data_IF_268742540506
#
_entry.id   IF_268742540506
#
_cell.length_a   1.000
_cell.length_b   1.000
_cell.length_c   1.000
_cell.angle_alpha   90.00
_cell.angle_beta   90.00
_cell.angle_gamma   90.00
#
_symmetry.space_group_name_H-M   'P 1'
#
loop_
_entity.id
_entity.type
_entity.pdbx_description
1 polymer ?
#
# COMPACT_ATOMS: atom_id res chain seq x y z
N UNK A 1 -22.40 2.89 -17.62
CA UNK A 1 -21.82 1.42 -19.02
C UNK A 1 -21.56 2.69 -19.63
N UNK A 2 -21.45 4.20 -20.07
CA UNK A 2 -20.62 5.01 -20.99
C UNK A 2 -19.56 5.11 -20.26
N UNK A 3 -18.91 5.23 -18.97
CA UNK A 3 -17.87 5.56 -18.68
C UNK A 3 -16.92 4.52 -19.15
N UNK A 4 -17.74 3.31 -18.40
CA UNK A 4 -16.83 1.96 -18.53
C UNK A 4 -16.10 1.65 -19.94
N UNK A 5 -16.66 1.71 -20.75
CA UNK A 5 -16.70 2.22 -22.34
C UNK A 5 -15.46 3.32 -22.97
N UNK A 6 -15.36 4.28 -22.15
CA UNK A 6 -14.72 5.29 -22.85
C UNK A 6 -13.83 6.18 -21.75
N UNK A 7 -13.64 5.50 -20.90
CA UNK A 7 -12.35 6.33 -19.80
C UNK A 7 -10.88 5.69 -20.40
N UNK A 8 -10.57 5.53 -20.94
CA UNK A 8 -9.69 4.57 -21.43
C UNK A 8 -9.01 5.39 -23.02
N UNK A 9 -10.18 5.96 -23.49
CA UNK A 9 -10.03 6.48 -24.77
C UNK A 9 -8.80 8.02 -24.68
N UNK A 10 -8.70 8.82 -23.73
CA UNK A 10 -7.61 10.10 -23.86
C UNK A 10 -6.67 9.10 -23.57
N UNK A 11 -6.38 8.35 -23.60
CA UNK A 11 -4.78 6.85 -23.39
C UNK A 11 -4.38 6.67 -24.65
N UNK A 12 -4.19 7.71 -26.03
CA UNK A 12 -3.70 6.63 -27.50
C UNK A 12 -2.33 5.62 -26.86
N UNK A 13 -2.70 4.76 -27.46
CA UNK A 13 -1.59 3.62 -27.43
C UNK A 13 -1.47 2.89 -25.88
N UNK A 14 -2.68 3.05 -24.70
CA UNK A 14 -2.87 1.52 -23.75
C UNK A 14 -4.49 1.17 -24.09
N UNK A 15 -4.07 0.17 -24.95
CA UNK A 15 -4.97 -0.97 -25.00
C UNK A 15 -6.26 -0.36 -25.76
N UNK A 16 -6.73 0.51 -26.53
CA UNK A 16 -7.88 1.08 -26.87
C UNK A 16 -8.88 0.59 -26.79
N UNK A 17 -9.22 -0.61 -27.33
CA UNK A 17 -10.08 -1.82 -27.44
C UNK A 17 -10.46 -2.67 -25.75
N UNK A 18 -9.93 -2.31 -25.08
CA UNK A 18 -10.18 -2.90 -23.70
C UNK A 18 -11.67 -1.66 -22.92
N UNK A 19 -12.24 -2.76 -22.44
CA UNK A 19 -13.19 -2.07 -21.72
C UNK A 19 -13.00 -2.60 -20.12
N UNK A 20 -12.63 -1.65 -19.05
CA UNK A 20 -12.34 -2.10 -18.18
C UNK A 20 -13.04 -1.16 -16.51
N UNK A 21 -12.41 -1.27 -15.33
CA UNK A 21 -13.06 -0.48 -14.83
C UNK A 21 -11.14 0.51 -14.35
N UNK A 22 -11.82 1.83 -14.01
CA UNK A 22 -10.83 2.68 -13.77
C UNK A 22 -9.78 2.07 -12.93
N UNK A 23 -9.20 2.23 -12.38
CA UNK A 23 -7.79 2.17 -11.07
C UNK A 23 -7.67 3.49 -10.38
N UNK A 24 -8.42 3.67 -9.39
CA UNK A 24 -8.69 5.30 -8.49
C UNK A 24 -7.87 4.50 -7.50
N UNK A 25 -7.09 5.29 -6.88
CA UNK A 25 -6.64 5.18 -5.55
C UNK A 25 -7.91 5.82 -4.31
N UNK A 26 -8.63 6.71 -4.61
CA UNK A 26 -9.40 7.36 -3.70
C UNK A 26 -10.73 7.34 -4.27
N UNK A 27 -11.15 6.49 -5.33
CA UNK A 27 -12.11 6.49 -6.11
C UNK A 27 -13.69 5.43 -5.56
N UNK A 28 -14.55 5.71 -4.78
CA UNK A 28 -15.06 4.25 -4.43
C UNK A 28 -16.77 4.00 -5.47
N UNK A 29 -16.32 4.31 -6.50
CA UNK A 29 -17.33 3.94 -7.48
C UNK A 29 -16.54 3.15 -8.61
N UNK A 30 -15.50 2.71 -8.45
CA UNK A 30 -14.67 1.45 -9.15
C UNK A 30 -14.75 0.30 -8.13
N UNK A 31 -14.84 0.39 -6.94
CA UNK A 31 -14.34 -0.91 -5.84
C UNK A 31 -15.94 -1.07 -5.85
N UNK A 32 -17.18 -0.31 -5.62
CA UNK A 32 -18.26 -0.60 -5.75
C UNK A 32 -18.67 -1.66 -7.00
N UNK A 33 -18.10 -1.28 -8.00
CA UNK A 33 -18.11 -1.35 -9.41
C UNK A 33 -17.56 -3.00 -9.48
N UNK A 34 -16.32 -3.20 -9.14
CA UNK A 34 -15.68 -4.56 -8.66
C UNK A 34 -16.45 -5.47 -7.89
N UNK A 35 -16.53 -5.25 -6.77
CA UNK A 35 -17.38 -6.07 -5.70
C UNK A 35 -18.60 -6.19 -6.04
N UNK A 36 -19.58 -5.33 -7.44
CA UNK A 36 -20.76 -5.49 -8.30
C UNK A 36 -20.18 -6.86 -8.92
N UNK A 37 -19.56 -6.73 -9.56
CA UNK A 37 -18.96 -7.90 -10.82
C UNK A 37 -18.48 -9.30 -10.08
N UNK A 38 -18.04 -9.11 -9.11
CA UNK A 38 -17.13 -10.44 -7.93
C UNK A 38 -18.58 -10.72 -7.33
N UNK A 39 -19.56 -10.16 -7.37
CA UNK A 39 -20.48 -10.87 -6.29
C UNK A 39 -21.16 -12.42 -6.50
N UNK A 40 -21.31 -12.34 -8.23
CA UNK A 40 -21.67 -13.86 -8.35
C UNK A 40 -20.14 -14.89 -7.80
N UNK A 41 -19.16 -14.72 -8.50
CA UNK A 41 -17.95 -14.99 -7.80
C UNK A 41 -18.09 -15.58 -6.38
N UNK A 42 -18.00 -14.46 -5.68
CA UNK A 42 -18.46 -14.77 -4.15
C UNK A 42 -19.19 -15.57 -3.94
N UNK A 43 -20.85 -15.87 -4.13
CA UNK A 43 -21.12 -16.48 -3.92
C UNK A 43 -20.98 -17.86 -4.83
N UNK A 44 -20.15 -18.27 -5.30
CA UNK A 44 -19.71 -19.96 -5.91
C UNK A 44 -18.95 -20.18 -5.13
N UNK A 45 -18.04 -19.59 -4.79
CA UNK A 45 -16.69 -19.97 -4.08
C UNK A 45 -16.72 -19.80 -2.24
N UNK A 46 -18.32 -19.02 -1.79
CA UNK A 46 -18.70 -19.62 -0.39
C UNK A 46 -19.02 -20.44 -0.35
N UNK A 47 -20.59 -21.04 -1.36
CA UNK A 47 -20.98 -22.49 -1.59
C UNK A 47 -20.26 -23.20 -1.86
N UNK A 48 -18.89 -23.38 -2.44
CA UNK A 48 -17.81 -24.47 -3.04
C UNK A 48 -17.07 -24.32 -1.19
N UNK A 49 -16.48 -23.73 -0.25
CA UNK A 49 -16.39 -23.71 0.74
C UNK A 49 -16.70 -23.82 1.89
N UNK A 50 -17.98 -23.97 1.63
CA UNK A 50 -19.14 -24.63 2.43
C UNK A 50 -19.11 -26.12 2.62
N UNK A 51 -19.06 -27.11 1.25
CA UNK A 51 -19.07 -28.12 0.75
C UNK A 51 -17.54 -28.65 0.93
N UNK A 52 -16.57 -27.67 1.91
CA UNK A 52 -15.38 -29.01 1.70
C UNK A 52 -14.75 -27.96 3.22
N UNK A 53 -15.71 -27.29 4.15
CA UNK A 53 -15.34 -27.14 5.48
C UNK A 53 -14.47 -26.25 5.92
N UNK A 54 -14.35 -25.03 4.37
CA UNK A 54 -13.42 -23.83 4.46
C UNK A 54 -14.25 -22.70 4.63
N UNK A 55 -13.08 -21.38 5.26
CA UNK A 55 -13.58 -20.17 4.98
C UNK A 55 -13.08 -19.11 4.05
N UNK A 56 -14.07 -18.39 3.57
CA UNK A 56 -13.71 -17.44 2.67
C UNK A 56 -14.12 -16.76 3.32
N UNK A 57 -12.84 -15.17 2.73
CA UNK A 57 -12.85 -13.90 3.12
C UNK A 57 -12.54 -13.40 1.83
N UNK A 58 -12.97 -12.19 1.13
CA UNK A 58 -12.69 -11.51 0.56
C UNK A 58 -12.39 -9.83 0.87
N UNK A 59 -11.15 -8.91 0.56
CA UNK A 59 -11.24 -7.69 0.58
C UNK A 59 -10.60 -6.99 -0.90
N UNK A 60 -11.60 -6.86 -1.59
CA UNK A 60 -11.07 -5.93 -3.03
C UNK A 60 -10.52 -7.06 -3.77
N UNK A 61 -9.56 -7.14 -4.06
CA UNK A 61 -9.03 -7.83 -5.07
C UNK A 61 -7.89 -9.43 -4.06
N UNK A 62 -7.61 -8.73 -2.59
CA UNK A 62 -7.08 -9.98 -1.95
C UNK A 62 -7.99 -10.92 -1.37
N UNK A 63 -8.19 -12.22 -1.64
CA UNK A 63 -8.69 -13.16 -1.60
C UNK A 63 -7.73 -14.27 -0.29
N UNK A 64 -8.49 -14.92 0.77
CA UNK A 64 -7.90 -15.67 1.51
C UNK A 64 -8.82 -16.59 1.92
N UNK A 65 -8.34 -17.81 1.81
CA UNK A 65 -9.11 -19.51 1.89
C UNK A 65 -8.62 -19.93 3.33
N UNK A 66 -9.22 -20.34 4.44
CA UNK A 66 -9.01 -21.51 5.36
C UNK A 66 -9.34 -22.33 5.27
N UNK A 67 -8.58 -23.46 4.93
CA UNK A 67 -9.12 -25.15 5.06
C UNK A 67 -7.99 -25.78 5.40
N UNK A 68 -8.87 -27.20 5.97
CA UNK A 68 -8.20 -27.96 7.35
C UNK A 68 -6.47 -28.46 6.56
N UNK A 69 -6.76 -28.75 5.45
CA UNK A 69 -5.53 -28.84 4.77
C UNK A 69 -4.76 -28.63 3.51
N UNK A 70 -3.63 -28.63 3.33
CA UNK A 70 -3.08 -27.65 1.94
C UNK A 70 -3.72 -28.65 0.74
N UNK A 71 -3.80 -29.39 0.71
CA UNK A 71 -4.73 -30.60 -0.84
C UNK A 71 -6.18 -29.72 -0.68
N UNK A 72 -6.61 -29.17 -0.05
CA UNK A 72 -8.00 -28.71 -0.01
C UNK A 72 -7.69 -27.20 -0.36
N UNK A 73 -7.34 -26.54 0.11
CA UNK A 73 -6.83 -25.37 -0.27
C UNK A 73 -6.57 -25.34 -1.79
N UNK A 74 -5.76 -25.99 -2.20
CA UNK A 74 -5.29 -26.06 -3.06
C UNK A 74 -6.11 -26.04 -4.35
N UNK A 75 -7.15 -27.32 -4.29
CA UNK A 75 -8.33 -27.58 -4.49
C UNK A 75 -9.65 -26.64 -5.03
N UNK A 76 -9.64 -25.89 -3.81
CA UNK A 76 -10.27 -24.09 -4.00
C UNK A 76 -9.61 -23.31 -4.39
N UNK A 77 -8.42 -22.89 -4.81
CA UNK A 77 -7.70 -22.00 -5.34
C UNK A 77 -8.20 -22.51 -6.88
N UNK A 78 -7.75 -23.56 -6.96
CA UNK A 78 -8.09 -24.20 -8.52
C UNK A 78 -9.35 -23.92 -9.16
N UNK A 79 -10.53 -24.27 -8.50
CA UNK A 79 -11.91 -24.33 -8.93
C UNK A 79 -12.02 -22.76 -8.60
N UNK A 80 -11.54 -21.51 -8.02
CA UNK A 80 -11.33 -20.51 -7.80
C UNK A 80 -11.11 -19.50 -9.16
N UNK A 81 -10.11 -20.13 -9.30
CA UNK A 81 -9.40 -20.07 -10.63
C UNK A 81 -10.12 -20.01 -12.09
N UNK A 82 -10.80 -20.94 -12.18
CA UNK A 82 -12.13 -21.20 -13.27
C UNK A 82 -13.14 -19.82 -12.84
N UNK A 83 -13.48 -20.25 -11.48
CA UNK A 83 -14.37 -18.74 -12.13
C UNK A 83 -14.10 -17.73 -12.26
N UNK A 84 -13.17 -17.22 -11.82
CA UNK A 84 -12.18 -16.09 -12.65
C UNK A 84 -12.20 -16.18 -14.26
N UNK A 85 -11.59 -16.95 -14.59
CA UNK A 85 -11.12 -17.38 -16.00
C UNK A 85 -12.62 -17.32 -16.85
N UNK A 86 -13.42 -17.55 -16.21
CA UNK A 86 -14.97 -17.32 -16.86
C UNK A 86 -15.44 -15.97 -16.97
N UNK A 87 -15.01 -15.20 -15.87
CA UNK A 87 -15.47 -13.17 -15.80
C UNK A 87 -14.11 -12.92 -16.76
N UNK A 88 -13.15 -13.47 -17.73
CA UNK A 88 -12.29 -12.65 -18.02
C UNK A 88 -11.39 -12.47 -17.02
N UNK A 89 -11.01 -12.63 -15.69
CA UNK A 89 -10.09 -12.36 -14.42
C UNK A 89 -9.20 -13.57 -14.60
N UNK A 90 -7.95 -13.32 -13.90
CA UNK A 90 -6.86 -14.31 -13.81
C UNK A 90 -6.31 -13.86 -12.51
N UNK A 91 -5.91 -15.10 -11.54
CA UNK A 91 -4.86 -15.12 -10.37
C UNK A 91 -4.10 -14.66 -10.56
N UNK A 92 -3.16 -13.84 -9.58
CA UNK A 92 -1.67 -13.57 -9.82
C UNK A 92 -0.84 -14.65 -9.05
N UNK A 93 -0.74 -15.83 -10.16
CA UNK A 93 0.14 -16.62 -9.24
C UNK A 93 1.67 -16.34 -8.53
N UNK A 94 1.59 -15.54 -8.96
CA UNK A 94 3.29 -14.90 -8.04
C UNK A 94 3.09 -14.65 -6.59
N UNK A 95 1.88 -13.99 -6.08
CA UNK A 95 1.51 -14.10 -4.68
C UNK A 95 0.32 -14.65 -4.16
N UNK A 96 0.08 -15.37 -4.76
CA UNK A 96 -0.64 -16.93 -4.10
C UNK A 96 0.85 -17.42 -2.80
N UNK A 97 0.30 -17.34 -1.85
CA UNK A 97 1.23 -17.89 -0.73
C UNK A 97 0.02 -18.89 0.24
N UNK A 98 0.80 -20.01 1.03
CA UNK A 98 0.29 -20.74 1.61
C UNK A 98 0.59 -20.67 2.84
N UNK A 99 -0.29 -20.48 4.06
CA UNK A 99 0.49 -20.76 5.53
C UNK A 99 -0.11 -21.47 6.21
N UNK A 100 0.64 -22.28 7.24
CA UNK A 100 0.07 -22.66 8.43
C UNK A 100 -0.45 -21.61 9.44
N UNK A 101 -0.98 -21.92 10.09
CA UNK A 101 -1.48 -21.09 12.01
C UNK A 101 -0.59 -20.03 12.01
N UNK A 102 0.27 -21.13 12.39
CA UNK A 102 1.33 -19.85 12.90
C UNK A 102 2.27 -19.30 11.99
N UNK A 103 2.80 -19.30 11.07
CA UNK A 103 3.21 -18.68 9.85
C UNK A 103 2.72 -17.36 9.46
N UNK A 104 1.09 -17.88 9.42
CA UNK A 104 0.10 -16.76 9.05
C UNK A 104 -0.06 -15.63 10.22
N UNK A 105 -0.17 -16.17 11.02
CA UNK A 105 0.11 -15.32 12.32
C UNK A 105 0.95 -14.32 12.44
N UNK A 106 2.34 -14.82 11.79
CA UNK A 106 3.86 -14.24 11.77
C UNK A 106 3.64 -13.45 10.55
N UNK A 107 3.17 -13.77 9.56
CA UNK A 107 3.00 -12.75 8.61
C UNK A 107 2.17 -11.49 8.01
N UNK A 108 0.95 -11.74 9.24
CA UNK A 108 -0.03 -10.80 9.60
C UNK A 108 1.11 -9.84 10.38
N UNK A 109 2.04 -10.24 11.27
CA UNK A 109 2.47 -9.56 12.43
C UNK A 109 1.69 -9.52 13.75
N UNK A 110 0.59 -10.52 13.96
CA UNK A 110 -0.34 -10.07 14.69
C UNK A 110 0.27 -9.61 16.28
N UNK A 111 1.27 -10.32 16.30
CA UNK A 111 1.87 -9.98 17.85
C UNK A 111 2.35 -8.97 18.03
N UNK A 112 3.14 -7.77 17.07
CA UNK A 112 3.75 -6.73 16.64
C UNK A 112 2.77 -5.89 16.59
N UNK A 113 1.38 -6.15 16.01
CA UNK A 113 0.77 -5.10 15.94
C UNK A 113 -0.76 -4.89 16.96
N UNK A 114 -0.62 -6.25 17.63
CA UNK A 114 -1.36 -6.17 19.18
C UNK A 114 -0.57 -5.21 20.36
N UNK A 115 0.63 -5.22 20.03
CA UNK A 115 0.96 -4.33 21.13
C UNK A 115 1.66 -2.83 20.95
N UNK A 116 1.33 -2.44 19.25
CA UNK A 116 1.26 -1.54 18.96
C UNK A 116 -0.19 -0.79 19.17
N UNK A 117 -1.19 -1.71 18.73
CA UNK A 117 -2.54 -1.12 19.51
C UNK A 117 -3.11 -0.72 21.02
N UNK A 118 -2.49 -2.13 21.58
CA UNK A 118 -3.07 -2.05 22.85
C UNK A 118 -2.33 -0.97 23.59
N UNK A 119 -0.83 -1.04 22.74
CA UNK A 119 0.56 -0.43 23.81
C UNK A 119 -0.20 1.12 24.36
N UNK A 120 -0.77 1.24 25.26
CA UNK A 120 -0.47 2.51 25.56
C UNK A 120 0.85 3.18 26.22
N UNK A 121 1.87 2.55 26.32
CA UNK A 121 2.84 2.62 26.88
C UNK A 121 4.00 3.01 25.84
N UNK A 122 5.07 3.28 27.12
CA UNK A 122 6.43 3.16 26.14
C UNK A 122 6.80 1.90 25.64
N UNK A 123 7.07 0.77 26.56
CA UNK A 123 7.88 -0.39 27.04
C UNK A 123 7.06 -1.12 25.39
N UNK A 124 5.53 -1.55 25.50
CA UNK A 124 4.81 -2.38 24.42
C UNK A 124 5.25 -1.61 22.96
N UNK A 125 5.32 -0.60 22.59
CA UNK A 125 5.80 -0.05 21.71
C UNK A 125 7.94 -0.28 21.11
N UNK A 126 8.42 -0.29 22.26
CA UNK A 126 9.57 -0.25 21.97
C UNK A 126 9.95 -2.18 22.04
N UNK A 127 8.78 -3.05 22.71
CA UNK A 127 9.10 -4.22 22.06
C UNK A 127 8.51 -4.30 20.87
N UNK A 128 7.43 -3.50 20.43
CA UNK A 128 7.16 -3.85 19.15
C UNK A 128 8.29 -3.54 18.01
N UNK A 129 8.50 -2.69 18.56
CA UNK A 129 10.24 -1.60 17.14
C UNK A 129 10.72 -2.92 17.36
N UNK A 130 11.49 -3.64 18.89
CA UNK A 130 12.46 -4.55 18.93
C UNK A 130 12.11 -6.08 18.02
N UNK A 131 10.88 -6.58 17.97
CA UNK A 131 10.40 -7.61 17.36
C UNK A 131 9.88 -7.05 15.90
N UNK A 132 9.86 -5.92 15.26
CA UNK A 132 10.11 -5.50 13.83
C UNK A 132 11.62 -6.02 13.64
N UNK A 133 11.75 -5.40 13.91
CA UNK A 133 13.65 -5.48 13.50
C UNK A 133 14.18 -6.65 13.59
N UNK A 134 13.81 -7.88 14.66
CA UNK A 134 14.08 -9.15 14.86
C UNK A 134 13.80 -9.49 13.80
N UNK A 135 12.25 -9.52 13.42
CA UNK A 135 11.97 -10.37 12.42
C UNK A 135 12.76 -9.75 11.39
N UNK A 136 12.62 -8.54 10.59
CA UNK A 136 13.82 -8.68 9.38
C UNK A 136 15.36 -9.20 9.64
N UNK A 137 15.82 -9.27 10.69
CA UNK A 137 17.00 -9.87 10.76
C UNK A 137 16.74 -11.33 10.40
N UNK A 138 16.02 -12.13 10.85
CA UNK A 138 15.54 -13.28 10.42
C UNK A 138 15.20 -13.57 9.34
N UNK A 139 15.39 -13.06 8.19
CA UNK A 139 14.54 -12.45 7.20
C UNK A 139 12.88 -13.25 6.63
N UNK A 140 12.25 -13.25 7.53
CA UNK A 140 10.84 -13.60 8.10
C UNK A 140 9.92 -12.76 7.16
N UNK A 141 8.60 -13.40 6.56
CA UNK A 141 8.42 -13.16 5.53
C UNK A 141 7.04 -12.52 6.19
N UNK A 142 6.84 -10.82 6.30
CA UNK A 142 5.46 -10.69 7.53
C UNK A 142 5.32 -8.90 6.18
N UNK A 143 4.14 -8.81 6.43
CA UNK A 143 3.61 -7.52 6.68
C UNK A 143 4.53 -6.12 7.03
N UNK A 144 5.55 -5.95 6.81
CA UNK A 144 6.06 -4.64 7.32
C UNK A 144 5.58 -3.28 6.69
N UNK A 145 4.80 -3.21 6.11
CA UNK A 145 4.38 -1.84 5.02
C UNK A 145 3.23 -1.29 6.00
N UNK A 146 2.77 -2.86 6.77
CA UNK A 146 1.89 -2.27 7.52
C UNK A 146 2.18 -2.36 9.23
N UNK A 147 3.43 -2.43 9.68
CA UNK A 147 3.66 -2.34 10.74
C UNK A 147 4.52 -1.32 10.57
N UNK A 148 5.35 -0.84 9.90
CA UNK A 148 5.95 0.63 9.96
C UNK A 148 4.86 1.76 9.77
N UNK A 149 3.81 1.81 9.18
CA UNK A 149 3.22 2.70 9.26
C UNK A 149 2.33 2.75 10.28
N UNK A 150 2.10 1.77 11.18
CA UNK A 150 1.82 1.81 12.87
C UNK A 150 2.42 2.57 13.78
N UNK A 151 3.86 2.49 13.54
CA UNK A 151 4.91 2.44 14.44
C UNK A 151 5.27 4.19 14.14
N UNK A 152 4.72 4.80 12.59
CA UNK A 152 5.21 6.12 12.25
C UNK A 152 3.90 6.94 12.66
N UNK A 153 2.69 5.89 12.77
CA UNK A 153 1.41 7.13 13.46
C UNK A 153 1.18 7.05 14.77
N UNK A 154 2.45 6.30 15.16
CA UNK A 154 2.35 6.67 17.05
C UNK A 154 3.47 7.62 17.31
N UNK A 155 4.66 7.40 16.64
CA UNK A 155 5.26 8.56 17.12
C UNK A 155 5.05 9.76 16.28
N UNK A 156 4.44 10.20 14.97
CA UNK A 156 3.94 11.00 15.04
C UNK A 156 2.56 11.94 15.96
N UNK A 157 2.45 10.96 16.61
CA UNK A 157 1.17 11.10 17.69
C UNK A 157 2.00 11.93 18.99
N UNK A 158 2.59 10.84 19.54
CA UNK A 158 3.48 10.76 20.75
C UNK A 158 4.71 11.81 21.07
N UNK A 159 5.38 12.44 19.79
CA UNK A 159 6.55 12.81 19.45
C UNK A 159 7.81 11.39 20.02
N UNK A 160 8.61 12.05 19.45
CA UNK A 160 10.04 10.47 19.46
C UNK A 160 10.40 10.31 20.70
N UNK A 161 10.04 10.46 22.11
CA UNK A 161 10.25 10.41 23.31
C UNK A 161 9.83 9.08 23.91
N UNK A 162 8.95 8.78 22.50
CA UNK A 162 8.37 7.08 22.91
C UNK A 162 9.36 5.76 22.54
N UNK A 163 10.15 6.43 21.82
CA UNK A 163 11.20 5.74 21.17
C UNK A 163 12.73 5.10 22.00
N UNK A 164 12.99 4.35 21.85
CA UNK A 164 13.89 3.71 22.69
C UNK A 164 15.59 4.34 21.70
N UNK A 165 16.71 5.01 22.16
CA UNK A 165 17.38 5.28 21.28
C UNK A 165 18.43 4.38 20.83
N UNK A 166 18.49 2.95 20.89
CA UNK A 166 19.13 1.73 20.34
C UNK A 166 18.25 1.30 19.22
N UNK A 167 16.71 1.91 18.74
CA UNK A 167 16.53 1.73 17.80
C UNK A 167 16.12 3.09 16.51
N UNK A 168 16.81 4.07 17.35
CA UNK A 168 16.18 5.52 16.61
C UNK A 168 16.69 5.89 15.23
N UNK A 169 18.19 5.47 14.89
CA UNK A 169 18.77 5.58 13.93
C UNK A 169 18.50 4.53 13.40
N UNK A 170 18.27 3.31 13.67
CA UNK A 170 17.56 2.10 12.49
C UNK A 170 16.70 2.44 11.82
N UNK A 171 15.57 2.82 12.86
CA UNK A 171 14.51 3.57 12.15
C UNK A 171 14.57 4.39 11.26
N UNK A 172 15.19 5.21 11.58
CA UNK A 172 15.02 6.37 10.83
C UNK A 172 15.60 6.37 9.55
N UNK A 173 16.65 5.51 8.99
CA UNK A 173 17.27 4.52 8.08
C UNK A 173 16.25 4.28 7.32
N UNK A 174 15.37 3.52 7.86
CA UNK A 174 13.97 2.53 7.46
C UNK A 174 12.93 4.02 7.00
N UNK A 175 12.93 4.59 8.09
CA UNK A 175 11.95 5.59 7.03
C UNK A 175 12.11 6.59 5.94
N UNK A 176 13.47 6.71 5.74
CA UNK A 176 14.48 7.20 4.68
C UNK A 176 14.21 6.21 3.23
N UNK A 177 14.08 4.75 3.64
CA UNK A 177 14.12 3.85 2.69
C UNK A 177 13.53 4.57 0.95
N UNK A 178 14.31 4.42 0.20
CA UNK A 178 14.17 4.55 -1.42
C UNK A 178 12.50 4.27 -1.76
N UNK A 179 12.87 2.46 -1.34
CA UNK A 179 11.66 1.35 -1.75
C UNK A 179 9.85 2.22 -1.23
N UNK A 180 10.18 2.15 0.35
CA UNK A 180 9.39 3.28 1.01
C UNK A 180 8.60 4.30 0.67
N UNK A 181 9.55 5.84 0.58
CA UNK A 181 9.89 6.58 0.01
C UNK A 181 8.45 7.25 -1.34
N UNK A 182 9.56 6.38 -2.36
CA UNK A 182 9.31 6.22 -3.73
C UNK A 182 7.76 5.93 -3.95
N UNK A 183 6.97 4.92 -2.87
CA UNK A 183 5.41 5.03 -3.67
C UNK A 183 4.62 5.20 -2.30
N UNK A 184 4.95 6.00 -1.22
CA UNK A 184 4.36 6.71 -0.51
C UNK A 184 3.89 7.55 -0.99
N UNK A 185 2.21 8.10 -0.28
CA UNK A 185 1.71 9.43 -0.76
C UNK A 185 2.01 10.43 0.41
N UNK A 186 1.53 12.01 0.30
CA UNK A 186 1.71 12.68 0.88
C UNK A 186 1.34 12.56 2.41
N UNK A 187 0.72 12.39 3.03
CA UNK A 187 -0.13 11.93 4.31
C UNK A 187 1.08 11.10 4.96
N UNK A 188 2.18 10.48 4.36
CA UNK A 188 3.00 9.56 4.65
C UNK A 188 4.22 10.58 5.13
N UNK A 189 4.54 11.47 4.47
CA UNK A 189 5.56 12.66 3.90
C UNK A 189 5.47 13.17 5.43
N UNK A 190 4.24 13.63 5.26
CA UNK A 190 3.79 14.51 6.55
C UNK A 190 3.89 14.01 8.07
N UNK A 191 3.89 12.59 7.92
CA UNK A 191 3.97 12.14 9.26
C UNK A 191 5.68 11.82 9.55
N UNK A 192 6.12 11.61 8.32
CA UNK A 192 7.89 11.55 8.50
C UNK A 192 8.49 12.76 9.10
N UNK A 193 8.12 13.28 8.21
CA UNK A 193 8.60 14.94 8.51
C UNK A 193 8.21 15.07 10.03
N UNK A 194 7.43 15.25 10.48
CA UNK A 194 6.94 15.58 11.90
C UNK A 194 7.96 14.79 12.77
N UNK A 195 8.13 13.73 12.45
CA UNK A 195 8.69 12.78 13.24
C UNK A 195 10.36 13.48 13.11
N UNK A 196 10.86 13.42 11.45
CA UNK A 196 12.05 14.03 11.61
C UNK A 196 12.66 15.44 12.40
N UNK A 197 11.65 16.19 12.10
CA UNK A 197 11.68 17.69 12.32
C UNK A 197 12.25 17.76 13.97
N UNK A 198 11.54 16.93 14.84
CA UNK A 198 11.31 16.81 16.24
C UNK A 198 12.55 16.07 16.63
N UNK A 199 13.60 16.00 15.91
CA UNK A 199 14.76 14.89 16.32
C UNK A 199 15.86 16.46 15.53
N UNK A 200 15.63 17.17 14.89
CA UNK A 200 16.31 18.15 14.03
C UNK A 200 16.85 17.48 12.69
N UNK A 201 16.13 16.68 12.02
CA UNK A 201 16.64 16.16 11.13
C UNK A 201 15.83 16.51 9.74
N UNK A 202 15.44 17.49 9.74
CA UNK A 202 14.45 17.94 8.36
C UNK A 202 15.23 18.00 7.15
N UNK A 203 15.90 18.83 7.48
CA UNK A 203 16.63 18.96 5.88
C UNK A 203 17.28 17.43 5.53
N UNK A 204 17.65 16.63 6.28
CA UNK A 204 17.96 15.23 5.48
C UNK A 204 17.10 14.39 5.08
N UNK A 205 15.93 14.75 5.45
CA UNK A 205 14.84 14.21 4.78
C UNK A 205 14.49 14.98 3.40
N UNK A 206 14.04 16.32 3.67
CA UNK A 206 13.75 17.12 2.34
C UNK A 206 14.54 16.64 0.86
N UNK A 207 16.29 16.58 1.65
CA UNK A 207 17.13 16.57 0.67
C UNK A 207 16.96 15.05 0.57
N UNK A 208 16.77 14.26 0.84
CA UNK A 208 16.10 12.42 0.27
C UNK A 208 15.22 12.78 -0.51
N UNK A 209 14.22 13.42 -0.27
CA UNK A 209 12.74 13.55 -1.19
C UNK A 209 13.53 14.40 -2.42
N UNK A 210 14.44 15.41 -2.59
CA UNK A 210 14.83 16.02 -3.16
C UNK A 210 15.35 15.47 -4.15
N UNK A 211 16.22 14.30 -3.93
CA UNK A 211 17.23 13.55 -4.34
C UNK A 211 16.19 12.48 -5.50
N UNK A 212 15.46 11.39 -4.40
CA UNK A 212 14.42 10.83 -5.24
C UNK A 212 13.84 11.39 -6.44
N UNK A 213 13.38 12.44 -6.07
CA UNK A 213 12.94 13.30 -7.42
C UNK A 213 13.24 13.34 -8.71
N UNK A 214 14.91 13.29 -8.66
CA UNK A 214 15.46 13.53 -10.16
C UNK A 214 15.45 12.22 -10.71
N UNK A 215 15.55 10.90 -9.99
CA UNK A 215 15.51 9.34 -10.76
C UNK A 215 14.35 8.81 -10.46
N UNK A 216 13.16 8.85 -10.00
CA UNK A 216 11.93 8.11 -9.60
C UNK A 216 11.00 7.74 -10.87
N UNK A 217 10.74 7.02 -11.52
CA UNK A 217 9.65 7.14 -12.34
C UNK A 217 8.31 6.38 -12.10
N UNK A 218 7.87 6.39 -10.79
CA UNK A 218 6.96 6.64 -10.04
C UNK A 218 5.81 7.57 -10.74
N UNK A 219 4.86 7.24 -11.14
CA UNK A 219 4.12 8.73 -11.88
C UNK A 219 2.94 9.07 -10.62
N UNK A 220 3.17 8.78 -9.14
CA UNK A 220 2.38 9.31 -8.53
C UNK A 220 3.63 10.31 -7.47
N UNK A 221 4.46 10.06 -7.60
CA UNK A 221 5.81 10.23 -6.57
C UNK A 221 6.05 12.34 -6.76
N UNK A 222 5.51 12.47 -7.84
CA UNK A 222 6.22 14.21 -8.04
C UNK A 222 4.54 14.73 -7.64
N UNK A 223 3.80 14.33 -8.13
CA UNK A 223 2.47 14.74 -7.69
C UNK A 223 1.96 14.94 -5.87
N UNK A 224 2.39 13.90 -5.57
CA UNK A 224 2.52 13.76 -4.00
C UNK A 224 3.30 14.68 -3.41
N UNK A 225 4.83 15.10 -3.74
CA UNK A 225 5.83 15.61 -3.20
C UNK A 225 5.40 17.08 -3.44
N UNK A 226 4.84 17.35 -4.43
CA UNK A 226 4.41 18.81 -4.63
C UNK A 226 3.25 18.90 -3.83
N UNK A 227 2.26 18.21 -3.31
CA UNK A 227 1.05 18.39 -2.33
C UNK A 227 1.74 18.37 -0.97
N UNK A 228 2.74 17.89 -0.75
CA UNK A 228 3.53 17.86 0.60
C UNK A 228 4.08 19.03 0.67
N UNK A 229 4.40 19.47 -0.07
CA UNK A 229 5.70 20.53 -0.34
C UNK A 229 5.11 22.19 -0.21
N UNK A 230 3.68 21.89 -0.63
CA UNK A 230 2.66 23.05 -0.40
C UNK A 230 1.92 22.94 1.09
N UNK A 231 2.06 22.02 1.60
CA UNK A 231 1.33 21.65 2.84
C UNK A 231 1.87 22.14 3.60
N UNK A 232 3.55 21.78 3.57
CA UNK A 232 4.31 22.08 4.77
C UNK A 232 4.89 23.71 4.72
N UNK A 233 4.50 24.22 3.18
CA UNK A 233 4.87 25.47 3.26
C UNK A 233 6.24 25.58 3.06
N UNK A 234 6.61 24.90 2.05
CA UNK A 234 8.07 24.77 1.80
C UNK A 234 8.63 25.93 0.86
N UNK A 235 9.54 26.34 0.52
CA UNK A 235 9.48 27.54 -0.07
C UNK A 235 10.82 27.57 -1.23
N UNK A 236 11.90 26.42 -0.58
CA UNK A 236 12.82 25.93 -1.96
C UNK A 236 13.11 25.19 -2.49
N UNK A 237 11.76 24.88 -3.57
CA UNK A 237 11.50 23.46 -3.99
C UNK A 237 11.68 24.12 -5.58
N UNK A 238 12.02 23.08 -6.32
CA UNK A 238 11.81 23.73 -8.03
C UNK A 238 10.35 23.22 -8.38
N UNK A 239 8.96 23.95 -7.94
CA UNK A 239 7.38 23.79 -8.52
C UNK A 239 7.58 23.45 -10.15
N UNK A 240 8.68 24.26 -10.63
CA UNK A 240 8.28 23.81 -12.37
C UNK A 240 9.16 22.60 -12.51
N UNK A 241 9.65 22.13 -11.83
CA UNK A 241 10.77 21.02 -12.44
C UNK A 241 9.55 19.88 -12.15
N UNK A 242 9.05 20.09 -10.46
CA UNK A 242 7.94 18.96 -10.50
C UNK A 242 6.39 19.14 -11.06
N UNK A 243 6.50 19.89 -11.99
CA UNK A 243 5.31 20.05 -12.64
C UNK A 243 5.90 19.41 -13.99
N UNK A 244 7.02 19.69 -14.45
CA UNK A 244 7.20 18.99 -15.89
C UNK A 244 6.91 17.39 -16.02
N UNK A 245 7.60 17.18 -14.59
CA UNK A 245 7.66 16.19 -14.17
C UNK A 245 6.73 14.70 -14.25
N UNK A 246 5.53 15.41 -13.59
CA UNK A 246 4.34 15.15 -13.72
C UNK A 246 3.73 14.97 -14.69
N UNK A 247 4.26 15.93 -15.77
CA UNK A 247 3.54 16.03 -17.39
C UNK A 247 3.94 15.25 -18.04
N UNK A 248 5.20 15.11 -17.98
CA UNK A 248 5.79 13.91 -18.63
C UNK A 248 4.96 12.82 -18.01
N UNK A 249 4.73 12.22 -17.42
CA UNK A 249 4.13 11.02 -16.73
C UNK A 249 2.90 10.72 -17.05
N UNK A 250 1.85 11.92 -17.39
CA UNK A 250 0.83 11.64 -18.02
C UNK A 250 -0.03 10.35 -18.77
N UNK A 251 1.25 10.31 -19.76
CA UNK A 251 0.37 8.89 -20.15
C UNK A 251 0.42 7.92 -19.44
N UNK A 252 1.26 7.59 -18.60
CA UNK A 252 0.87 6.52 -18.06
C UNK A 252 0.14 6.61 -16.22
N UNK A 253 -0.72 7.39 -15.87
CA UNK A 253 -1.77 7.50 -14.85
C UNK A 253 -2.69 8.11 -15.34
N UNK A 254 -3.98 7.34 -15.16
CA UNK A 254 -5.35 8.24 -15.00
C UNK A 254 -5.28 9.05 -14.45
N UNK A 255 -4.56 8.91 -12.98
CA UNK A 255 -4.96 9.74 -12.18
C UNK A 255 -4.26 11.34 -12.13
N UNK A 256 -3.21 11.26 -12.32
CA UNK A 256 -2.40 12.61 -12.56
C UNK A 256 -3.51 13.89 -13.91
N UNK A 257 -3.87 13.05 -14.53
CA UNK A 257 -5.06 14.02 -15.35
C UNK A 257 -6.10 14.28 -14.94
N UNK A 258 -6.78 13.71 -13.93
CA UNK A 258 -8.43 14.67 -13.61
C UNK A 258 -7.60 15.93 -12.54
N UNK A 259 -6.65 15.42 -11.43
CA UNK A 259 -6.31 16.58 -10.72
C UNK A 259 -5.50 17.90 -11.37
N UNK A 260 -5.18 17.60 -12.39
CA UNK A 260 -4.18 18.52 -13.17
C UNK A 260 -5.18 19.94 -13.63
N UNK A 261 -6.38 19.21 -13.97
CA UNK A 261 -7.19 19.85 -14.52
C UNK A 261 -8.74 20.92 -13.64
N UNK A 262 -8.51 20.32 -12.34
CA UNK A 262 -9.10 21.10 -11.05
C UNK A 262 -8.14 22.46 -10.48
N UNK A 263 -7.04 22.23 -10.75
CA UNK A 263 -6.26 23.57 -10.55
C UNK A 263 -5.36 24.48 -11.88
N UNK A 264 -6.28 24.40 -12.57
CA UNK A 264 -6.19 25.20 -13.37
C UNK A 264 -7.37 25.91 -13.47
#
# INVERSE_FOLDING_TARGET
MYFLKYWNKPFEGYAPKSVGLPQEETGDCSRILANFYLREYDGEIKNLCKKYQCDYMRFADDMTIFAPDKKTAEYILFEASKYLHKLGLNINCSKVRFFNKVDFQIYQAFEILSLLDDGKNREDFNNAVSMYFKNKDEDKIFREDRVIRRIISILASKNNNFLNMNYKERLFNELLCEETLSTSNEYYFKKVHKIMSNDGKEEDFFAKLDSLANYINFNSYHYQLLRFYKKVKRKDFDETFLWKEIEKRKVFSPHNTSEARYNQ
#
